data_IF_290414420715
#
_entry.id   IF_290414420715
#
_cell.length_a   1.000
_cell.length_b   1.000
_cell.length_c   1.000
_cell.angle_alpha   90.00
_cell.angle_beta   90.00
_cell.angle_gamma   90.00
#
_symmetry.space_group_name_H-M   'P 1'
#
loop_
_entity.id
_entity.type
_entity.pdbx_description
1 polymer ?
#
# COMPACT_ATOMS: atom_id res chain seq x y z
N UNK A 1 -45.62 -6.53 -19.45
CA UNK A 1 -44.32 -7.23 -18.71
C UNK A 1 -43.46 -7.62 -19.24
N UNK A 2 -41.99 -7.18 -19.19
CA UNK A 2 -40.81 -7.70 -19.84
C UNK A 2 -40.06 -6.95 -18.79
N UNK A 3 -38.97 -8.13 -18.25
CA UNK A 3 -38.17 -8.05 -17.07
C UNK A 3 -36.98 -7.75 -17.77
N UNK A 4 -36.32 -6.52 -16.81
CA UNK A 4 -35.22 -6.07 -16.62
C UNK A 4 -33.97 -6.87 -15.82
N UNK A 5 -33.05 -7.50 -16.84
CA UNK A 5 -32.46 -8.25 -16.21
C UNK A 5 -31.20 -7.94 -14.91
N UNK A 6 -31.02 -8.52 -13.21
CA UNK A 6 -30.53 -7.96 -12.99
C UNK A 6 -28.98 -8.20 -13.22
N UNK A 7 -28.06 -6.68 -13.10
CA UNK A 7 -26.86 -6.98 -13.34
C UNK A 7 -25.55 -7.73 -12.44
N UNK A 8 -25.16 -8.59 -13.45
CA UNK A 8 -23.89 -9.44 -12.70
C UNK A 8 -23.28 -8.37 -11.65
N UNK A 9 -23.59 -8.69 -10.09
CA UNK A 9 -22.32 -8.01 -9.01
C UNK A 9 -21.55 -9.24 -9.35
N UNK A 10 -20.97 -9.72 -10.22
CA UNK A 10 -19.59 -10.95 -10.00
C UNK A 10 -18.66 -10.37 -9.05
N UNK A 11 -19.16 -11.51 -8.05
CA UNK A 11 -17.96 -11.72 -6.72
C UNK A 11 -16.47 -11.25 -7.43
N UNK A 12 -16.08 -10.77 -6.21
CA UNK A 12 -15.06 -10.34 -6.04
C UNK A 12 -13.55 -11.60 -6.66
N UNK A 13 -12.62 -11.70 -7.28
CA UNK A 13 -11.95 -12.87 -7.93
C UNK A 13 -11.46 -13.39 -6.53
N UNK A 14 -10.97 -12.73 -5.32
CA UNK A 14 -10.85 -13.18 -3.79
C UNK A 14 -11.42 -13.92 -3.42
N UNK A 15 -13.04 -13.68 -3.50
CA UNK A 15 -14.10 -14.42 -3.47
C UNK A 15 -14.34 -16.06 -3.60
N UNK A 16 -13.35 -16.19 -4.45
CA UNK A 16 -13.28 -17.70 -5.37
C UNK A 16 -11.94 -18.45 -4.77
N UNK A 17 -11.37 -17.93 -4.44
CA UNK A 17 -9.73 -18.61 -4.23
C UNK A 17 -9.28 -19.02 -2.77
N UNK A 18 -10.57 -18.55 -1.93
CA UNK A 18 -10.22 -18.87 0.05
C UNK A 18 -8.62 -18.19 0.12
N UNK A 19 -8.53 -17.36 0.38
CA UNK A 19 -7.72 -16.29 0.98
C UNK A 19 -7.12 -16.74 1.90
N UNK A 20 -6.23 -17.03 2.45
CA UNK A 20 -5.29 -17.65 4.01
C UNK A 20 -6.19 -16.34 4.52
N UNK A 21 -6.72 -16.90 5.46
CA UNK A 21 -7.24 -15.93 6.76
C UNK A 21 -6.01 -15.47 7.77
N UNK A 22 -5.88 -14.62 7.31
CA UNK A 22 -4.76 -13.45 7.08
C UNK A 22 -5.11 -12.37 8.42
N UNK A 23 -4.52 -11.97 9.67
CA UNK A 23 -5.13 -11.17 10.21
C UNK A 23 -4.52 -9.58 9.51
N UNK A 24 -5.20 -8.49 8.69
CA UNK A 24 -4.79 -7.50 8.18
C UNK A 24 -5.18 -6.21 8.40
N UNK A 25 -5.88 -6.25 9.73
CA UNK A 25 -5.90 -5.11 10.42
C UNK A 25 -6.42 -3.90 9.70
N UNK A 26 -5.83 -2.94 9.37
CA UNK A 26 -5.99 -1.60 8.61
C UNK A 26 -5.93 -2.01 7.05
N UNK A 27 -5.23 -2.88 7.00
CA UNK A 27 -5.56 -3.12 5.35
C UNK A 27 -6.81 -3.75 5.08
N UNK A 28 -7.24 -4.40 6.00
CA UNK A 28 -8.74 -4.64 5.20
C UNK A 28 -9.10 -3.99 4.03
N UNK A 29 -9.40 -2.67 4.28
CA UNK A 29 -9.66 -1.73 2.97
C UNK A 29 -9.31 -2.17 2.04
N UNK A 30 -7.75 -3.29 1.59
CA UNK A 30 -7.76 -3.86 -0.06
C UNK A 30 -9.48 -4.47 -0.06
N UNK A 31 -10.14 -4.75 0.54
CA UNK A 31 -11.66 -5.00 -0.08
C UNK A 31 -12.52 -4.37 -0.25
N UNK A 32 -12.36 -2.80 -0.06
CA UNK A 32 -13.12 -1.74 -0.87
C UNK A 32 -13.41 -1.98 -2.06
N UNK A 33 -14.29 -1.59 -2.74
CA UNK A 33 -15.29 -1.38 -3.96
C UNK A 33 -14.21 -0.50 -4.57
N UNK A 34 -13.72 -0.69 -6.10
CA UNK A 34 -12.38 -0.87 -7.01
C UNK A 34 -12.62 1.10 -7.23
N UNK A 35 -13.61 1.66 -7.01
CA UNK A 35 -14.08 3.17 -7.26
C UNK A 35 -13.51 3.79 -5.98
N UNK A 36 -13.64 3.16 -4.97
CA UNK A 36 -12.95 3.74 -3.44
C UNK A 36 -11.54 3.84 -3.51
N UNK A 37 -11.15 2.77 -4.43
CA UNK A 37 -9.13 2.84 -4.22
C UNK A 37 -8.77 3.93 -5.65
N UNK A 38 -9.80 3.66 -6.96
CA UNK A 38 -9.55 4.76 -8.04
C UNK A 38 -9.44 6.28 -7.16
N UNK A 39 -10.72 6.48 -6.48
CA UNK A 39 -10.80 7.71 -5.95
C UNK A 39 -9.62 7.87 -4.60
N UNK A 40 -9.23 7.12 -3.99
CA UNK A 40 -8.01 6.97 -3.21
C UNK A 40 -6.87 7.45 -3.87
N UNK A 41 -6.38 6.99 -4.74
CA UNK A 41 -5.69 7.09 -5.87
C UNK A 41 -5.59 8.76 -6.58
N UNK A 42 -6.19 9.08 -7.28
CA UNK A 42 -6.95 10.57 -7.38
C UNK A 42 -6.32 11.41 -6.36
N UNK A 43 -7.42 11.17 -5.33
CA UNK A 43 -6.70 11.90 -4.30
C UNK A 43 -5.51 12.06 -3.89
N UNK A 44 -4.95 10.99 -4.11
CA UNK A 44 -3.11 10.85 -3.00
C UNK A 44 -2.45 12.01 -4.34
N UNK A 45 -2.84 11.65 -5.56
CA UNK A 45 -1.72 12.58 -6.53
C UNK A 45 -2.31 14.06 -6.33
N UNK A 46 -3.70 14.08 -6.27
CA UNK A 46 -3.76 15.92 -5.60
C UNK A 46 -3.23 16.68 -4.77
N UNK A 47 -2.87 15.44 -3.62
CA UNK A 47 -2.42 15.80 -2.41
C UNK A 47 -1.15 15.98 -2.44
N UNK A 48 -0.06 15.39 -3.30
CA UNK A 48 1.64 15.16 -3.54
C UNK A 48 1.91 16.97 -3.44
N UNK A 49 2.46 16.97 -2.45
CA UNK A 49 3.75 18.24 -2.16
C UNK A 49 4.64 18.14 -2.80
N UNK A 50 5.43 18.95 -2.59
CA UNK A 50 7.12 18.84 -2.65
C UNK A 50 7.84 18.29 -1.93
N UNK A 51 7.27 18.62 -0.60
CA UNK A 51 7.94 18.00 0.74
C UNK A 51 7.51 16.78 0.76
N UNK A 52 6.24 16.12 0.48
CA UNK A 52 5.90 14.83 0.30
C UNK A 52 6.75 14.24 -0.86
N UNK A 53 7.12 14.77 -1.28
CA UNK A 53 8.26 14.29 -2.84
C UNK A 53 9.37 13.68 -2.53
N UNK A 54 9.94 14.66 -1.69
CA UNK A 54 11.46 15.03 -0.95
C UNK A 54 11.51 13.42 0.10
N UNK A 55 10.28 12.89 1.14
CA UNK A 55 10.07 11.74 1.26
C UNK A 55 10.21 10.82 0.79
N UNK A 56 9.17 10.62 -0.63
CA UNK A 56 9.84 9.56 -1.67
C UNK A 56 10.58 9.30 -1.98
N UNK A 57 11.36 10.36 -2.18
CA UNK A 57 13.03 10.20 -2.97
C UNK A 57 14.41 9.67 -1.95
N UNK A 58 14.04 9.58 -0.78
CA UNK A 58 15.07 8.78 0.30
C UNK A 58 14.98 7.70 -0.23
N UNK A 59 16.18 6.95 0.24
CA UNK A 59 16.68 5.73 0.32
C UNK A 59 15.62 4.87 1.40
N UNK A 60 15.31 3.66 1.51
CA UNK A 60 14.52 2.96 2.46
C UNK A 60 15.06 3.11 3.91
N UNK A 61 16.49 2.75 4.35
CA UNK A 61 16.79 3.29 5.46
C UNK A 61 16.51 5.06 5.98
N UNK A 62 16.47 5.75 5.11
CA UNK A 62 16.80 7.42 5.40
C UNK A 62 14.50 7.51 5.92
N UNK A 63 13.84 7.07 4.90
CA UNK A 63 12.57 6.59 5.13
C UNK A 63 12.29 6.23 6.47
N UNK A 64 13.07 5.00 7.00
CA UNK A 64 12.53 4.34 8.62
C UNK A 64 13.14 4.71 9.33
N UNK A 65 14.47 5.63 9.14
CA UNK A 65 15.29 6.67 10.28
C UNK A 65 14.34 8.12 10.37
N UNK A 66 14.02 8.36 8.95
CA UNK A 66 12.73 9.81 9.30
C UNK A 66 11.55 9.64 9.84
N UNK A 67 11.00 8.74 9.75
CA UNK A 67 9.60 7.87 9.74
C UNK A 67 9.94 7.59 11.98
N UNK A 68 11.01 7.20 12.46
CA UNK A 68 11.31 7.02 13.64
C UNK A 68 11.84 7.93 14.63
N UNK A 69 12.34 9.04 14.10
CA UNK A 69 13.05 10.12 14.71
C UNK A 69 12.09 11.57 14.61
N UNK A 70 11.94 11.39 13.10
CA UNK A 70 11.04 12.89 13.01
C UNK A 70 9.48 12.53 12.25
N UNK A 71 8.51 11.98 12.73
CA UNK A 71 7.48 11.63 12.92
C UNK A 71 6.44 13.08 12.70
N UNK A 72 6.64 14.08 13.52
CA UNK A 72 5.75 15.07 13.77
C UNK A 72 5.92 16.00 12.67
N UNK A 73 7.32 16.51 11.79
CA UNK A 73 7.76 17.35 11.44
C UNK A 73 7.43 16.33 9.51
N UNK A 74 7.48 15.01 9.15
CA UNK A 74 7.55 14.61 8.10
C UNK A 74 6.11 15.16 7.71
N UNK A 75 6.48 15.42 6.41
CA UNK A 75 4.85 14.80 5.44
C UNK A 75 5.27 13.91 4.13
N UNK A 76 4.36 13.49 4.23
CA UNK A 76 4.09 11.99 3.89
C UNK A 76 2.55 11.56 3.25
N UNK A 77 2.12 10.89 2.78
CA UNK A 77 0.74 10.30 2.74
C UNK A 77 0.26 9.76 4.01
N UNK A 78 -0.30 10.30 4.78
CA UNK A 78 -0.98 9.18 5.96
C UNK A 78 -1.92 7.79 5.77
N UNK A 79 -2.93 8.23 4.44
CA UNK A 79 -4.13 7.59 4.70
C UNK A 79 -4.12 6.34 4.37
N UNK A 80 -4.49 5.37 5.11
CA UNK A 80 -4.25 3.96 4.57
C UNK A 80 -4.80 3.80 3.03
N UNK A 81 -5.92 4.45 2.75
CA UNK A 81 -6.44 4.13 1.35
C UNK A 81 -5.62 4.70 0.32
N UNK A 82 -4.89 5.82 0.39
CA UNK A 82 -4.23 6.41 -0.20
C UNK A 82 -2.90 5.77 -0.47
N UNK A 83 -2.59 4.94 0.46
CA UNK A 83 -1.25 4.13 0.63
C UNK A 83 -1.74 2.88 -0.37
N UNK A 84 -2.89 2.61 -0.09
CA UNK A 84 -2.75 1.21 -0.72
C UNK A 84 -3.03 1.37 -2.24
N UNK A 85 -3.78 2.44 -2.62
CA UNK A 85 -4.38 2.43 -3.72
C UNK A 85 -2.64 3.20 -4.90
N UNK A 86 -1.61 3.86 -4.11
CA UNK A 86 -0.46 3.98 -4.75
C UNK A 86 0.45 2.64 -4.78
N UNK A 87 -0.14 1.49 -3.61
CA UNK A 87 0.97 0.10 -3.56
C UNK A 87 0.16 -0.62 -4.37
N UNK A 88 -0.98 -0.64 -5.15
CA UNK A 88 -1.98 -1.27 -6.49
C UNK A 88 -1.14 -0.45 -7.51
N UNK A 89 -1.03 0.69 -7.75
CA UNK A 89 -0.44 1.25 -8.89
C UNK A 89 0.70 0.52 -9.05
N UNK A 90 1.75 0.58 -8.01
CA UNK A 90 3.07 0.09 -7.71
C UNK A 90 3.67 -1.21 -8.21
N UNK A 91 2.33 -2.03 -8.34
CA UNK A 91 2.51 -3.74 -8.47
C UNK A 91 2.83 -4.36 -9.84
N UNK A 92 2.63 -3.97 -10.89
CA UNK A 92 2.93 -3.75 -12.18
C UNK A 92 4.28 -3.36 -12.27
N UNK A 93 5.47 -3.10 -11.34
CA UNK A 93 6.56 -3.05 -11.83
C UNK A 93 7.36 -1.27 -11.62
N UNK A 94 6.36 -0.38 -11.95
CA UNK A 94 6.51 0.85 -12.00
C UNK A 94 5.09 1.56 -11.15
N UNK A 95 5.95 2.85 -10.82
CA UNK A 95 4.83 3.66 -9.75
C UNK A 95 4.54 4.96 -10.67
N UNK A 96 3.75 5.50 -10.21
CA UNK A 96 3.70 6.76 -11.04
C UNK A 96 3.99 8.00 -10.54
N UNK A 97 4.40 7.45 -9.11
CA UNK A 97 5.21 8.37 -8.32
C UNK A 97 6.96 9.36 -9.31
N UNK A 98 7.26 7.62 -9.61
CA UNK A 98 9.12 7.88 -10.33
C UNK A 98 8.51 7.94 -11.63
N UNK A 99 7.21 8.20 -12.65
CA UNK A 99 6.89 8.06 -13.84
C UNK A 99 6.97 9.62 -14.54
N UNK A 100 6.75 10.35 -13.74
CA UNK A 100 6.97 12.06 -13.83
C UNK A 100 8.71 12.48 -13.42
N UNK A 101 9.52 11.66 -13.31
CA UNK A 101 10.76 11.75 -12.83
C UNK A 101 11.12 13.07 -11.81
N UNK A 102 9.83 13.05 -10.98
CA UNK A 102 10.59 13.70 -9.58
C UNK A 102 10.85 13.31 -8.69
N UNK A 103 10.00 12.16 -8.84
CA UNK A 103 11.10 11.33 -7.43
C UNK A 103 11.57 10.39 -8.01
N UNK A 104 12.43 10.57 -7.44
CA UNK A 104 13.72 9.22 -7.55
C UNK A 104 14.22 8.08 -6.92
N UNK A 105 13.67 7.25 -6.82
CA UNK A 105 13.22 6.16 -5.68
C UNK A 105 13.71 4.61 -6.53
N UNK A 106 13.62 3.60 -5.74
CA UNK A 106 13.12 2.14 -6.40
C UNK A 106 11.53 1.98 -6.55
N UNK A 107 10.96 1.09 -6.79
CA UNK A 107 9.76 0.53 -7.25
C UNK A 107 9.71 -0.33 -5.57
N UNK A 108 10.72 -0.75 -5.35
CA UNK A 108 10.64 -2.03 -4.25
C UNK A 108 10.32 -1.16 -2.92
N UNK A 109 11.63 0.18 -2.97
CA UNK A 109 11.15 0.67 -1.63
C UNK A 109 9.72 1.59 -1.92
N UNK A 110 9.37 1.82 -2.49
CA UNK A 110 7.94 2.87 -2.67
C UNK A 110 7.02 1.64 -2.62
N UNK A 111 6.54 0.23 -3.06
CA UNK A 111 6.04 -0.71 -2.28
C UNK A 111 6.20 -1.06 -0.85
N UNK A 112 7.13 -1.18 -0.13
CA UNK A 112 7.64 -1.11 1.04
C UNK A 112 7.03 -0.17 1.99
N UNK A 113 7.42 1.51 1.73
CA UNK A 113 6.75 2.71 2.47
C UNK A 113 5.06 2.55 2.22
N UNK A 114 4.57 2.06 1.00
CA UNK A 114 3.10 2.43 0.94
C UNK A 114 2.64 1.35 1.73
N UNK A 115 2.97 0.11 1.61
CA UNK A 115 2.35 -0.94 2.75
C UNK A 115 2.46 -0.65 4.18
N UNK A 116 3.71 -0.79 4.25
CA UNK A 116 4.46 -0.32 5.94
C UNK A 116 3.17 0.98 6.19
N UNK A 117 3.37 2.14 5.45
CA UNK A 117 2.35 3.29 6.03
C UNK A 117 0.90 2.80 6.49
N UNK A 118 0.65 2.11 5.02
CA UNK A 118 -1.10 1.63 5.32
C UNK A 118 -1.73 0.53 6.48
N UNK A 119 -0.30 0.00 6.57
CA UNK A 119 -0.70 -1.05 7.82
C UNK A 119 -1.66 -0.56 9.16
N UNK A 120 -1.73 -1.98 9.87
CA UNK A 120 -1.94 -1.05 11.43
C UNK A 120 -0.60 -1.39 12.13
N UNK A 121 -0.33 -0.63 12.88
CA UNK A 121 0.98 -0.55 13.31
C UNK A 121 1.58 -1.44 14.43
N UNK A 122 0.57 -2.07 14.85
CA UNK A 122 0.58 -3.44 16.07
C UNK A 122 0.37 -4.39 15.56
N UNK A 123 -0.14 -4.59 14.08
CA UNK A 123 -0.10 -5.93 13.73
C UNK A 123 1.32 -6.28 12.71
N UNK A 124 1.96 -7.02 12.82
CA UNK A 124 3.28 -7.53 12.02
C UNK A 124 3.12 -7.69 10.40
N UNK A 125 3.41 -7.27 9.33
CA UNK A 125 3.59 -7.50 7.81
C UNK A 125 4.07 -8.49 7.86
N UNK A 126 3.70 -9.93 7.41
CA UNK A 126 4.55 -11.20 6.84
C UNK A 126 4.29 -11.41 5.70
N UNK A 127 5.12 -12.31 4.83
CA UNK A 127 4.81 -12.71 3.79
C UNK A 127 3.17 -13.02 3.45
N UNK A 128 2.63 -13.71 4.59
CA UNK A 128 1.13 -14.18 4.09
C UNK A 128 0.56 -13.00 4.50
N UNK A 129 0.48 -12.17 4.50
CA UNK A 129 0.14 -10.75 4.58
C UNK A 129 0.01 -9.84 3.50
N UNK A 130 1.37 -9.61 2.95
CA UNK A 130 1.51 -9.64 1.40
C UNK A 130 1.19 -10.52 0.38
N UNK A 131 1.12 -11.62 0.11
CA UNK A 131 0.28 -12.86 -0.61
C UNK A 131 -0.99 -12.38 -0.63
N UNK A 132 -1.71 -12.29 0.75
CA UNK A 132 -2.95 -12.42 0.48
C UNK A 132 -3.43 -10.70 0.32
N UNK A 133 -3.05 -9.32 0.44
CA UNK A 133 -3.37 -8.28 -0.16
C UNK A 133 -3.03 -8.34 -1.69
N UNK A 134 -2.01 -8.81 -1.92
CA UNK A 134 -1.85 -8.27 -3.58
C UNK A 134 -2.17 -9.55 -4.15
N UNK A 135 -2.73 -10.43 -3.37
CA UNK A 135 -3.46 -11.22 -4.47
C UNK A 135 -5.39 -11.05 -4.65
N UNK A 136 -5.33 -10.18 -3.37
CA UNK A 136 -7.25 -9.21 -3.21
C UNK A 136 -7.08 -8.26 -3.99
N UNK A 137 -6.13 -7.49 -4.67
CA UNK A 137 -5.49 -6.29 -5.73
C UNK A 137 -5.52 -7.21 -7.05
N UNK A 138 -5.32 -8.26 -7.39
CA UNK A 138 -5.28 -9.35 -8.55
C UNK A 138 -4.04 -9.34 -9.17
N UNK A 139 -2.82 -8.70 -8.52
CA UNK A 139 -1.50 -9.41 -8.54
C UNK A 139 -0.48 -9.85 -7.84
N UNK A 140 -0.52 -11.03 -7.86
CA UNK A 140 -0.25 -11.81 -6.60
C UNK A 140 1.37 -11.80 -6.29
N UNK A 141 1.87 -11.32 -4.94
CA UNK A 141 3.09 -11.45 -5.09
C UNK A 141 3.23 -12.93 -3.87
N UNK A 142 4.54 -13.98 -4.05
CA UNK A 142 4.56 -15.13 -3.67
C UNK A 142 6.49 -15.49 -3.27
N UNK A 143 6.66 -16.33 -2.51
CA UNK A 143 7.57 -17.00 -2.46
C UNK A 143 8.79 -15.81 -1.77
N UNK A 144 10.06 -15.53 -1.94
CA UNK A 144 10.97 -15.03 -1.69
C UNK A 144 10.76 -13.66 -1.90
N UNK A 145 9.92 -12.79 -3.13
CA UNK A 145 9.64 -12.04 -2.96
C UNK A 145 8.65 -11.17 -2.12
N UNK A 146 7.53 -11.94 -1.61
CA UNK A 146 7.05 -11.64 -0.66
C UNK A 146 7.43 -11.32 0.79
N UNK A 147 7.91 -12.43 0.56
CA UNK A 147 9.18 -12.07 1.81
C UNK A 147 10.03 -10.88 2.00
N UNK A 148 10.69 -10.65 0.78
CA UNK A 148 11.50 -9.24 0.77
C UNK A 148 10.46 -8.37 1.37
N UNK A 149 9.49 -8.13 0.60
CA UNK A 149 8.35 -6.94 0.35
C UNK A 149 8.06 -6.85 2.13
N UNK A 150 7.72 -8.00 2.69
CA UNK A 150 6.96 -8.37 4.16
C UNK A 150 8.21 -7.25 4.66
N UNK A 151 9.19 -7.73 4.80
CA UNK A 151 10.64 -7.56 5.97
C UNK A 151 10.42 -5.89 5.72
N UNK A 152 10.91 -5.52 4.54
CA UNK A 152 10.95 -4.13 4.23
C UNK A 152 9.53 -3.20 4.67
N UNK A 153 8.55 -3.55 4.22
CA UNK A 153 7.12 -2.59 4.78
C UNK A 153 7.42 -2.74 6.45
N UNK A 154 7.38 -3.97 6.72
CA UNK A 154 7.21 -4.28 8.54
C UNK A 154 7.90 -3.06 9.13
N UNK A 155 9.40 -2.94 8.86
CA UNK A 155 10.58 -2.17 9.24
C UNK A 155 10.18 -0.74 8.95
N UNK A 156 9.15 0.10 8.15
CA UNK A 156 8.19 1.17 7.54
C UNK A 156 7.31 1.41 8.68
N UNK A 157 6.54 -0.11 9.04
CA UNK A 157 5.24 -0.15 9.95
C UNK A 157 5.76 0.01 11.19
N UNK A 158 7.14 -0.59 11.81
CA UNK A 158 7.86 -0.34 13.10
C UNK A 158 8.51 0.95 13.53
N UNK A 159 8.71 1.67 11.89
CA UNK A 159 9.11 3.05 12.03
C UNK A 159 8.64 3.98 12.78
N UNK A 160 7.17 3.65 12.07
CA UNK A 160 5.96 4.53 12.00
C UNK A 160 5.32 4.42 13.75
N UNK A 161 5.51 2.86 14.22
CA UNK A 161 5.08 2.66 15.68
C UNK A 161 5.96 3.59 16.36
N UNK A 162 7.23 3.70 16.02
CA UNK A 162 8.14 4.14 16.95
C UNK A 162 8.08 5.91 17.12
N UNK A 163 7.81 6.37 16.15
CA UNK A 163 7.48 7.90 15.85
C UNK A 163 6.46 8.60 16.15
N UNK A 164 5.44 7.75 15.77
CA UNK A 164 4.09 7.63 16.36
C UNK A 164 3.91 8.17 17.83
N UNK A 165 4.49 6.68 18.72
CA UNK A 165 4.20 6.17 19.90
C UNK A 165 2.68 5.36 20.05
#
# INVERSE_FOLDING_TARGET
AGRGQPGAGGRPVWAREGILEVELGRLNVVRAPSRVLQRAYDEALASLTPEMADFYSMDLNEMIAALSTNFDNLSYIDSPLQNLALFEDALDGSSVLTSTGEISNTNGNLLAAFLGVASDKNIPITADSVTAVTTILGAPVTGSAAAALAADADAIRIAVKTGHG
#
